data_IF_361467842451
#
_entry.id   IF_361467842451
#
_cell.length_a   1.000
_cell.length_b   1.000
_cell.length_c   1.000
_cell.angle_alpha   90.00
_cell.angle_beta   90.00
_cell.angle_gamma   90.00
#
_symmetry.space_group_name_H-M   'P 1'
#
loop_
_entity.id
_entity.type
_entity.pdbx_description
1 polymer ?
#
# COMPACT_ATOMS: atom_id res chain seq x y z
N UNK A 1 9.39 9.78 1.36
CA UNK A 1 9.11 8.11 1.19
C UNK A 1 9.62 7.18 -0.17
N UNK A 2 10.07 6.33 0.30
CA UNK A 2 10.50 5.55 -0.67
C UNK A 2 9.74 4.78 -1.07
N UNK A 3 9.30 4.32 -2.61
CA UNK A 3 7.82 3.18 -3.11
C UNK A 3 8.86 2.30 -3.61
N UNK A 4 8.37 1.18 -2.89
CA UNK A 4 9.47 -0.19 -4.19
C UNK A 4 7.98 -0.55 -4.23
N UNK A 5 8.06 -1.36 -5.45
CA UNK A 5 7.10 -1.90 -6.60
C UNK A 5 7.59 -3.22 -6.77
N UNK A 6 6.81 -4.32 -6.85
CA UNK A 6 7.61 -5.90 -7.03
C UNK A 6 6.82 -6.13 -7.84
N UNK A 7 6.63 -6.89 -9.32
CA UNK A 7 5.29 -7.44 -9.73
C UNK A 7 5.65 -8.99 -9.26
N UNK A 8 4.94 -10.05 -9.39
CA UNK A 8 5.34 -11.15 -9.26
C UNK A 8 4.21 -12.10 -10.01
N UNK A 9 4.55 -13.15 -11.13
CA UNK A 9 4.00 -13.81 -12.19
C UNK A 9 3.42 -12.90 -13.40
N UNK A 10 3.85 -11.74 -13.50
CA UNK A 10 3.42 -10.73 -14.60
C UNK A 10 4.71 -9.51 -14.67
N UNK A 11 4.63 -9.08 -15.74
CA UNK A 11 5.19 -7.92 -15.88
C UNK A 11 4.60 -6.70 -16.04
N UNK A 12 4.98 -5.69 -14.98
CA UNK A 12 3.96 -4.40 -14.88
C UNK A 12 4.22 -3.83 -16.07
N UNK A 13 3.27 -2.89 -16.51
CA UNK A 13 3.45 -1.76 -17.17
C UNK A 13 4.03 -0.60 -16.80
N UNK A 14 4.26 0.60 -17.56
CA UNK A 14 4.67 1.68 -16.99
C UNK A 14 3.72 2.10 -16.62
N UNK A 15 2.22 2.23 -17.67
CA UNK A 15 0.94 3.00 -16.68
C UNK A 15 0.98 2.57 -15.32
N UNK A 16 0.79 1.33 -15.02
CA UNK A 16 0.44 0.36 -13.62
C UNK A 16 1.62 1.24 -12.92
N UNK A 17 2.65 0.83 -13.13
CA UNK A 17 4.04 1.02 -11.89
C UNK A 17 3.66 2.58 -11.46
N UNK A 18 2.92 4.05 -12.56
CA UNK A 18 2.86 4.83 -12.11
C UNK A 18 1.62 5.10 -11.73
N UNK A 19 0.39 4.30 -11.78
CA UNK A 19 -0.73 4.57 -11.06
C UNK A 19 -0.22 3.90 -9.41
N UNK A 20 -0.03 3.01 -9.24
CA UNK A 20 0.26 2.43 -7.97
C UNK A 20 1.15 3.59 -6.70
N UNK A 21 2.45 4.07 -8.01
CA UNK A 21 3.00 4.90 -7.17
C UNK A 21 2.42 6.07 -6.69
N UNK A 22 1.70 6.61 -7.46
CA UNK A 22 0.58 7.96 -7.41
C UNK A 22 -0.21 7.71 -6.20
N UNK A 23 -1.12 6.73 -6.21
CA UNK A 23 -2.10 6.12 -5.32
C UNK A 23 -1.22 6.01 -3.72
N UNK A 24 -0.09 5.06 -3.47
CA UNK A 24 0.56 5.00 -2.71
C UNK A 24 1.20 6.29 -2.33
N UNK A 25 1.53 6.96 -2.89
CA UNK A 25 2.12 8.25 -2.29
C UNK A 25 1.09 9.12 -1.96
N UNK A 26 0.07 9.25 -2.07
CA UNK A 26 -0.98 9.85 -1.50
C UNK A 26 -1.29 9.82 0.38
N UNK A 27 -0.70 8.29 0.91
CA UNK A 27 -0.44 7.97 2.29
C UNK A 27 0.39 8.42 2.68
N UNK A 28 1.05 9.26 2.28
CA UNK A 28 2.24 10.26 2.70
C UNK A 28 2.04 10.60 3.90
N UNK A 29 0.50 11.82 3.91
CA UNK A 29 0.29 12.62 4.36
C UNK A 29 -0.22 12.19 5.82
N UNK A 30 -0.31 10.98 5.89
CA UNK A 30 -0.96 10.01 7.50
C UNK A 30 0.48 9.83 8.09
N UNK A 31 1.68 9.95 7.47
CA UNK A 31 2.78 9.73 8.15
C UNK A 31 3.46 10.17 8.74
N UNK A 32 3.96 10.21 10.13
CA UNK A 32 4.87 11.07 10.52
C UNK A 32 6.46 11.26 9.66
N UNK A 33 7.16 11.70 8.94
CA UNK A 33 9.21 12.17 8.92
C UNK A 33 9.36 10.77 9.27
N UNK A 34 9.00 10.17 10.11
CA UNK A 34 9.50 8.83 10.37
C UNK A 34 9.58 7.48 9.48
N UNK A 35 8.09 7.63 8.60
CA UNK A 35 8.27 6.28 7.45
C UNK A 35 8.88 6.82 6.38
N UNK A 36 9.98 5.87 6.06
CA UNK A 36 10.43 6.20 5.00
C UNK A 36 10.20 4.90 3.59
N UNK A 37 10.01 4.05 4.15
CA UNK A 37 9.52 2.70 2.66
C UNK A 37 7.90 2.59 2.79
N UNK A 38 7.83 2.29 1.56
CA UNK A 38 6.27 1.32 1.47
C UNK A 38 6.47 0.73 0.63
N UNK A 39 6.93 -1.10 1.12
CA UNK A 39 6.58 -2.21 -0.11
C UNK A 39 4.99 -2.36 -0.87
N UNK A 40 5.50 -2.75 -2.17
CA UNK A 40 4.28 -2.82 -2.78
C UNK A 40 4.29 -3.84 -3.58
N UNK A 41 3.48 -5.34 -3.28
CA UNK A 41 4.11 -6.61 -3.88
C UNK A 41 2.43 -6.54 -4.87
N UNK A 42 2.43 -6.86 -6.38
CA UNK A 42 1.53 -7.18 -7.28
C UNK A 42 1.64 -8.69 -7.77
N UNK A 43 0.67 -9.39 -8.05
CA UNK A 43 0.60 -10.41 -8.01
C UNK A 43 -0.80 -11.29 -8.88
N UNK A 44 -0.10 -11.55 -10.01
CA UNK A 44 -1.52 -12.04 -11.12
C UNK A 44 -1.76 -13.98 -10.35
N UNK A 45 -2.95 -13.92 -9.48
CA UNK A 45 -3.14 -14.86 -8.93
C UNK A 45 -4.50 -15.59 -9.58
N UNK A 46 -4.57 -16.82 -9.23
CA UNK A 46 -5.82 -17.72 -9.66
C UNK A 46 -7.33 -16.98 -8.96
N UNK A 47 -7.17 -16.71 -8.17
CA UNK A 47 -8.39 -15.73 -7.30
C UNK A 47 -8.70 -14.60 -7.79
N UNK A 48 -7.69 -13.89 -8.94
CA UNK A 48 -7.95 -12.46 -9.20
C UNK A 48 -6.15 -11.84 -9.39
N UNK A 49 -6.75 -10.59 -9.09
CA UNK A 49 -5.24 -9.38 -9.31
C UNK A 49 -4.94 -8.95 -7.49
N UNK A 50 -4.26 -9.73 -6.81
CA UNK A 50 -3.43 -9.11 -5.67
C UNK A 50 -2.33 -7.95 -5.33
N UNK A 51 -3.12 -7.39 -4.86
CA UNK A 51 -2.24 -6.53 -4.43
C UNK A 51 -1.80 -6.16 -2.87
N UNK A 52 -0.84 -6.82 -2.39
CA UNK A 52 -0.17 -6.40 -0.94
C UNK A 52 0.62 -4.85 -0.46
N UNK A 53 0.40 -4.25 0.32
CA UNK A 53 0.92 -2.90 0.54
C UNK A 53 1.54 -3.18 1.77
N UNK A 54 2.59 -3.14 2.37
CA UNK A 54 3.28 -3.20 3.47
C UNK A 54 4.54 -1.82 3.70
N UNK A 55 3.80 -1.53 4.67
CA UNK A 55 4.17 0.20 5.55
C UNK A 55 5.28 0.03 6.44
N UNK A 56 6.49 0.14 6.70
CA UNK A 56 7.21 0.63 7.70
C UNK A 56 7.17 1.47 8.63
N UNK A 57 6.65 1.51 9.78
CA UNK A 57 6.32 2.85 10.88
C UNK A 57 6.76 2.29 11.58
N UNK A 58 7.60 3.53 12.88
CA UNK A 58 8.00 3.19 14.24
C UNK A 58 7.56 1.97 14.93
N UNK A 59 8.53 1.03 15.57
CA UNK A 59 7.84 0.29 16.61
C UNK A 59 7.15 -0.85 16.10
N UNK A 60 6.73 -1.30 14.35
CA UNK A 60 5.90 -1.67 13.58
C UNK A 60 5.62 -1.66 12.12
N UNK A 61 5.13 -2.46 11.83
CA UNK A 61 4.87 -2.91 10.26
C UNK A 61 3.23 -3.12 9.99
N UNK A 62 2.35 -2.38 8.87
CA UNK A 62 1.33 -2.38 8.60
C UNK A 62 1.51 -2.95 7.45
N UNK A 63 0.50 -4.16 7.19
CA UNK A 63 0.34 -4.86 6.33
C UNK A 63 -0.76 -5.21 6.09
N UNK A 64 -1.46 -4.97 4.79
CA UNK A 64 -2.78 -4.85 4.01
C UNK A 64 -2.49 -5.74 2.68
N UNK A 65 -3.43 -6.80 2.37
CA UNK A 65 -3.52 -7.34 1.06
C UNK A 65 -4.73 -7.58 0.61
N UNK A 66 -5.22 -6.97 -0.53
CA UNK A 66 -6.45 -7.27 -1.29
C UNK A 66 -6.58 -7.83 -2.37
N UNK A 67 -7.51 -8.02 -3.10
CA UNK A 67 -7.32 -9.25 -4.03
C UNK A 67 -8.73 -8.40 -4.50
N UNK A 68 -8.65 -8.31 -6.11
CA UNK A 68 -9.45 -7.53 -7.31
C UNK A 68 -9.52 -8.30 -8.59
N UNK A 69 -10.57 -7.47 -9.46
CA UNK A 69 -10.58 -7.93 -10.80
C UNK A 69 -9.56 -7.05 -11.57
N UNK A 70 -8.63 -6.26 -10.94
CA UNK A 70 -8.00 -5.15 -11.59
C UNK A 70 -6.94 -5.05 -10.58
N UNK A 71 -5.56 -5.26 -11.25
CA UNK A 71 -4.74 -4.11 -9.93
C UNK A 71 -4.92 -2.62 -9.12
N UNK A 72 -5.41 -1.86 -9.97
CA UNK A 72 -6.00 -0.88 -10.26
C UNK A 72 -6.51 -0.66 -8.79
N UNK A 73 -7.83 -1.66 -8.57
CA UNK A 73 -8.76 -1.47 -7.71
C UNK A 73 -8.27 -2.38 -6.50
N UNK A 74 -7.52 -3.65 -6.84
CA UNK A 74 -6.95 -3.95 -5.71
C UNK A 74 -6.14 -2.47 -4.51
N UNK A 75 -5.14 -2.14 -5.90
CA UNK A 75 -4.35 -0.94 -5.13
C UNK A 75 -5.20 0.08 -4.22
N UNK A 76 -5.99 0.76 -4.76
CA UNK A 76 -6.86 1.31 -4.53
C UNK A 76 -7.63 1.16 -2.88
N UNK A 77 -7.97 -0.18 -3.27
CA UNK A 77 -8.73 -0.80 -2.02
C UNK A 77 -7.53 -0.66 -0.74
N UNK A 78 -6.47 -1.71 -1.01
CA UNK A 78 -5.44 -1.53 0.01
C UNK A 78 -4.65 0.09 0.64
N UNK A 79 -4.47 0.80 -0.52
CA UNK A 79 -4.76 2.39 -0.10
C UNK A 79 -5.79 2.86 0.49
N UNK A 80 -6.79 2.82 0.80
CA UNK A 80 -8.07 3.25 1.84
C UNK A 80 -8.17 2.51 3.33
N UNK A 81 -7.54 1.60 2.71
CA UNK A 81 -7.18 0.71 4.19
C UNK A 81 -6.26 1.14 4.44
N UNK A 82 -5.47 0.97 4.21
CA UNK A 82 -3.82 1.78 4.94
C UNK A 82 -4.05 2.84 5.56
N UNK A 83 -5.03 4.07 4.73
CA UNK A 83 -4.93 5.00 5.05
C UNK A 83 -6.19 5.13 6.72
N UNK A 84 -7.17 4.17 6.96
CA UNK A 84 -7.89 3.72 7.70
C UNK A 84 -7.00 3.26 9.01
N UNK A 85 -6.49 2.35 8.32
CA UNK A 85 -5.35 1.80 10.14
C UNK A 85 -4.50 2.95 10.60
N UNK A 86 -3.93 3.70 9.24
CA UNK A 86 -3.18 4.36 10.11
C UNK A 86 -3.52 5.50 10.85
N UNK A 87 -4.74 5.98 10.37
CA UNK A 87 -5.59 7.39 11.41
C UNK A 87 -6.01 6.36 12.56
N UNK A 88 -6.38 5.21 12.54
CA UNK A 88 -6.66 4.46 13.71
C UNK A 88 -5.87 4.60 14.52
N UNK A 89 -4.26 4.15 14.49
CA UNK A 89 -3.14 3.97 14.95
C UNK A 89 -2.74 5.37 15.31
N UNK A 90 -3.16 6.20 14.89
CA UNK A 90 -3.18 8.22 15.24
C UNK A 90 -3.39 8.39 16.48
N UNK A 91 -5.03 8.33 16.00
CA UNK A 91 -6.07 8.25 17.34
C UNK A 91 -6.15 7.31 18.46
N UNK A 92 -5.23 6.51 18.37
CA UNK A 92 -5.17 5.46 19.68
C UNK A 92 -3.66 6.09 20.16
N UNK A 93 -2.90 6.42 19.29
CA UNK A 93 -1.68 7.26 20.31
C UNK A 93 -2.40 9.07 20.93
N UNK A 94 -2.54 9.66 20.20
CA UNK A 94 -3.61 10.83 20.49
C UNK A 94 -4.66 10.05 21.80
N UNK A 95 -5.01 9.39 21.57
CA UNK A 95 -6.77 9.15 22.81
C UNK A 95 -5.98 8.79 24.16
N UNK A 96 -5.30 8.84 24.54
CA UNK A 96 -4.48 8.40 25.66
C UNK A 96 -4.33 9.72 26.78
#
# INVERSE_FOLDING_TARGET
MEIRIKALKFEASEKLLAFVEKKVARIEKFFDSATQVAEVSLEDSKEGKKAKLKVHIPGDDLVIECVSNTFENAITACVDAMKEKLTRSKEKALGK
#
